data_IF_862974174842
#
_entry.id   IF_862974174842
#
_cell.length_a   1.000
_cell.length_b   1.000
_cell.length_c   1.000
_cell.angle_alpha   90.00
_cell.angle_beta   90.00
_cell.angle_gamma   90.00
#
_symmetry.space_group_name_H-M   'P 1'
#
loop_
_entity.id
_entity.type
_entity.pdbx_description
1 polymer ?
#
# COMPACT_ATOMS: atom_id res chain seq x y z
N UNK A 1 65.69 -15.86 -26.90
CA UNK A 1 64.53 -15.97 -26.21
C UNK A 1 63.80 -14.89 -25.46
N UNK A 2 62.90 -14.44 -26.05
CA UNK A 2 61.46 -12.77 -25.55
C UNK A 2 60.95 -13.52 -24.48
N UNK A 3 60.99 -13.38 -24.00
CA UNK A 3 60.02 -13.24 -22.52
C UNK A 3 59.18 -11.83 -22.63
N UNK A 4 57.89 -12.01 -23.15
CA UNK A 4 57.14 -10.94 -22.75
C UNK A 4 55.71 -10.73 -21.63
N UNK A 5 56.41 -10.10 -20.35
CA UNK A 5 55.41 -10.25 -19.46
C UNK A 5 54.10 -8.97 -19.85
N UNK A 6 53.18 -9.69 -19.72
CA UNK A 6 51.62 -9.07 -19.31
C UNK A 6 51.57 -8.90 -18.75
N UNK A 7 51.68 -7.23 -18.09
CA UNK A 7 50.94 -7.00 -16.60
C UNK A 7 49.57 -6.51 -16.66
N UNK A 8 48.20 -7.18 -16.07
CA UNK A 8 46.94 -6.86 -16.31
C UNK A 8 46.74 -6.04 -14.38
N UNK A 9 47.08 -4.53 -15.28
CA UNK A 9 46.47 -3.44 -14.54
C UNK A 9 44.74 -3.70 -14.13
N UNK A 10 44.59 -4.44 -12.70
CA UNK A 10 43.30 -4.53 -12.41
C UNK A 10 42.98 -3.04 -11.10
N UNK A 11 42.15 -2.33 -11.91
CA UNK A 11 41.94 -1.20 -11.32
C UNK A 11 40.65 -1.16 -11.09
N UNK A 12 41.35 -1.71 -9.17
CA UNK A 12 39.69 -1.28 -8.39
C UNK A 12 39.24 -0.22 -8.34
N UNK A 13 37.77 -0.29 -9.15
CA UNK A 13 36.71 0.46 -8.61
C UNK A 13 36.28 0.74 -6.87
N UNK A 14 37.27 1.95 -6.51
CA UNK A 14 36.84 1.74 -5.31
C UNK A 14 35.31 2.54 -5.27
N UNK A 15 34.26 1.96 -5.29
CA UNK A 15 32.86 2.07 -4.78
C UNK A 15 33.12 2.86 -3.52
N UNK A 16 33.32 4.56 -3.24
CA UNK A 16 32.98 5.20 -2.22
C UNK A 16 31.56 4.72 -1.86
N UNK A 17 31.50 4.35 -0.23
CA UNK A 17 30.46 4.13 0.50
C UNK A 17 28.87 5.34 0.23
N UNK A 18 28.33 4.71 -0.40
CA UNK A 18 27.92 5.77 -0.90
C UNK A 18 26.64 5.91 0.52
N UNK A 19 27.14 7.46 1.23
CA UNK A 19 26.08 7.75 2.37
C UNK A 19 24.95 7.53 2.01
N UNK A 20 24.11 6.85 2.81
CA UNK A 20 22.36 6.85 2.69
C UNK A 20 22.22 7.93 3.08
N UNK A 21 21.73 8.99 2.03
CA UNK A 21 21.12 10.17 1.83
C UNK A 21 19.72 9.97 2.55
N UNK A 22 19.18 10.76 3.80
CA UNK A 22 17.68 10.72 4.50
C UNK A 22 16.84 10.55 2.66
N UNK A 23 16.69 11.48 1.76
CA UNK A 23 16.18 11.56 0.90
C UNK A 23 16.04 10.20 -0.38
N UNK A 24 17.69 9.81 -0.35
CA UNK A 24 17.61 8.53 -1.20
C UNK A 24 16.68 7.37 -0.33
N UNK A 25 17.14 7.51 1.00
CA UNK A 25 16.04 6.10 1.82
C UNK A 25 14.60 6.58 1.42
N UNK A 26 13.59 7.52 1.90
CA UNK A 26 12.66 7.75 2.10
C UNK A 26 12.05 7.43 0.32
N UNK A 27 12.75 7.56 -0.74
CA UNK A 27 12.49 7.18 -1.79
C UNK A 27 12.21 5.86 -2.40
N UNK A 28 13.73 4.84 -2.05
CA UNK A 28 13.48 3.66 -1.82
C UNK A 28 12.41 2.68 -1.21
N UNK A 29 12.39 3.34 0.18
CA UNK A 29 11.02 3.01 0.62
C UNK A 29 9.76 3.03 -0.19
N UNK A 30 9.46 4.43 -0.65
CA UNK A 30 8.36 4.80 -1.50
C UNK A 30 8.19 4.19 -2.64
N UNK A 31 9.08 3.17 -3.09
CA UNK A 31 8.95 2.92 -4.34
C UNK A 31 8.86 1.53 -4.00
N UNK A 32 9.51 0.95 -3.24
CA UNK A 32 9.54 -0.66 -2.87
C UNK A 32 8.42 -1.73 -1.98
N UNK A 33 8.65 -1.09 -0.52
CA UNK A 33 7.80 -1.02 0.34
C UNK A 33 6.61 -1.61 0.08
N UNK A 34 5.90 -3.32 0.72
CA UNK A 34 4.39 -3.50 0.49
C UNK A 34 3.43 -2.70 0.63
N UNK A 35 3.63 -1.96 1.70
CA UNK A 35 2.69 -0.43 1.92
C UNK A 35 2.00 0.07 1.24
N UNK A 36 3.76 1.03 0.54
CA UNK A 36 3.40 1.71 -0.39
C UNK A 36 2.93 1.75 -1.69
N UNK A 37 3.15 0.04 -1.70
CA UNK A 37 2.16 -0.37 -3.00
C UNK A 37 0.85 -0.82 -3.16
N UNK A 38 0.77 -1.43 -1.58
CA UNK A 38 -0.34 -1.46 -1.25
C UNK A 38 -1.28 0.07 -1.69
N UNK A 39 -1.27 0.80 -0.92
CA UNK A 39 -1.50 2.13 -0.58
C UNK A 39 -1.39 3.12 -1.96
N UNK A 40 -0.71 2.59 -3.14
CA UNK A 40 -1.15 3.38 -4.60
C UNK A 40 -2.34 2.44 -5.10
N UNK A 41 -2.92 1.37 -4.51
CA UNK A 41 -3.88 0.81 -5.10
C UNK A 41 -5.10 1.47 -4.59
N UNK A 42 -5.40 2.21 -3.61
CA UNK A 42 -6.23 2.74 -2.86
C UNK A 42 -7.38 3.67 -4.37
N UNK A 43 -6.49 4.43 -4.68
CA UNK A 43 -6.85 5.72 -5.61
C UNK A 43 -7.86 4.88 -7.01
N UNK A 44 -7.16 3.25 -7.32
CA UNK A 44 -7.19 2.53 -8.55
C UNK A 44 -8.93 2.57 -8.11
N UNK A 45 -8.90 1.90 -6.60
CA UNK A 45 -10.36 1.11 -6.27
C UNK A 45 -11.38 2.11 -6.15
N UNK A 46 -10.89 3.43 -5.76
CA UNK A 46 -11.85 4.33 -5.96
C UNK A 46 -12.49 4.94 -7.33
N UNK A 47 -11.35 4.99 -8.42
CA UNK A 47 -12.09 5.06 -9.61
C UNK A 47 -12.93 4.20 -10.28
N UNK A 48 -12.33 2.83 -9.74
CA UNK A 48 -12.71 1.65 -10.57
C UNK A 48 -14.60 1.67 -9.73
N UNK A 49 -14.66 1.99 -8.59
CA UNK A 49 -15.69 2.44 -7.66
C UNK A 49 -17.21 3.17 -8.49
N UNK A 50 -16.55 4.57 -8.84
CA UNK A 50 -16.89 5.42 -9.59
C UNK A 50 -17.63 5.06 -10.81
N UNK A 51 -16.69 4.19 -11.73
CA UNK A 51 -16.95 3.74 -12.65
C UNK A 51 -18.15 3.01 -12.61
N UNK A 52 -18.14 1.57 -11.77
CA UNK A 52 -19.00 0.77 -11.29
C UNK A 52 -20.47 1.46 -11.47
N UNK A 53 -20.39 2.44 -10.52
CA UNK A 53 -21.38 3.57 -10.25
C UNK A 53 -22.24 4.01 -11.79
N UNK A 54 -21.04 4.54 -12.16
CA UNK A 54 -21.86 5.03 -13.54
C UNK A 54 -21.51 3.96 -14.59
N UNK A 55 -21.55 2.66 -14.89
CA UNK A 55 -22.23 2.15 -15.10
C UNK A 55 -23.93 1.38 -15.45
N UNK A 56 -24.49 2.01 -13.88
CA UNK A 56 -26.05 1.98 -13.87
C UNK A 56 -26.77 2.82 -14.23
N UNK A 57 -26.14 3.83 -15.04
CA UNK A 57 -26.67 4.66 -16.18
C UNK A 57 -26.58 4.20 -17.45
N UNK A 58 -25.85 3.45 -17.89
CA UNK A 58 -25.00 2.79 -19.12
C UNK A 58 -26.64 2.14 -19.84
N UNK A 59 -26.75 1.99 -21.22
CA UNK A 59 -28.11 0.89 -21.58
C UNK A 59 -27.76 -0.45 -21.27
N UNK A 60 -28.79 -0.95 -21.28
CA UNK A 60 -28.91 -2.29 -21.08
C UNK A 60 -29.63 -3.34 -21.78
N UNK A 61 -29.03 -4.24 -22.66
CA UNK A 61 -29.76 -5.32 -22.86
C UNK A 61 -30.23 -6.15 -22.62
N UNK A 62 -31.28 -6.76 -22.07
CA UNK A 62 -31.83 -7.97 -21.21
C UNK A 62 -32.57 -8.68 -22.14
N UNK A 63 -32.35 -9.99 -21.67
CA UNK A 63 -33.30 -11.42 -21.87
C UNK A 63 -33.75 -11.94 -20.56
N UNK A 64 -35.35 -11.60 -20.58
CA UNK A 64 -36.19 -12.51 -19.71
C UNK A 64 -36.64 -13.40 -20.18
N UNK A 65 -36.61 -14.81 -19.75
CA UNK A 65 -37.28 -15.83 -20.04
C UNK A 65 -38.01 -16.73 -18.94
N UNK A 66 -39.61 -16.76 -18.64
CA UNK A 66 -40.35 -17.46 -17.78
C UNK A 66 -40.89 -18.38 -17.89
N UNK A 67 -40.45 -19.83 -17.61
CA UNK A 67 -41.47 -20.57 -17.84
C UNK A 67 -41.60 -21.66 -16.56
N UNK A 68 -42.59 -22.18 -17.00
CA UNK A 68 -43.60 -22.97 -15.77
C UNK A 68 -44.41 -24.24 -16.61
N UNK A 69 -43.97 -25.25 -15.62
CA UNK A 69 -44.16 -26.80 -16.17
C UNK A 69 -44.74 -26.98 -14.83
N UNK A 70 -45.86 -27.79 -15.04
CA UNK A 70 -46.96 -28.87 -13.84
C UNK A 70 -47.52 -29.99 -14.73
N UNK A 71 -47.76 -31.06 -13.87
CA UNK A 71 -47.82 -32.19 -14.47
C UNK A 71 -47.29 -32.77 -15.96
N UNK A 72 -45.92 -32.47 -16.11
CA UNK A 72 -45.06 -32.96 -17.27
C UNK A 72 -45.63 -32.04 -18.46
N UNK A 73 -46.84 -31.01 -18.03
CA UNK A 73 -46.67 -30.22 -19.32
C UNK A 73 -46.35 -28.42 -19.08
N UNK A 74 -45.65 -28.50 -20.47
CA UNK A 74 -45.06 -26.61 -20.37
C UNK A 74 -47.04 -26.00 -20.24
N UNK A 75 -46.82 -25.38 -18.61
CA UNK A 75 -48.00 -24.72 -18.89
C UNK A 75 -47.78 -23.20 -19.60
N UNK A 76 -46.92 -22.36 -19.39
CA UNK A 76 -46.60 -21.26 -20.10
C UNK A 76 -45.03 -21.03 -20.43
N UNK A 77 -44.70 -20.21 -21.35
CA UNK A 77 -43.40 -19.79 -21.29
C UNK A 77 -43.75 -18.16 -22.12
N UNK A 78 -43.28 -17.51 -21.61
CA UNK A 78 -42.85 -15.91 -21.86
C UNK A 78 -41.05 -15.40 -21.87
N UNK A 79 -41.33 -15.05 -22.90
CA UNK A 79 -39.51 -14.65 -23.55
C UNK A 79 -40.11 -12.92 -23.53
N UNK A 80 -39.03 -12.37 -22.87
CA UNK A 80 -38.82 -10.85 -22.93
C UNK A 80 -37.40 -10.43 -23.31
N UNK A 81 -37.13 -9.93 -24.30
CA UNK A 81 -36.14 -9.01 -24.68
C UNK A 81 -35.70 -8.36 -25.01
N UNK A 82 -34.89 -7.05 -24.64
CA UNK A 82 -34.92 -5.47 -25.41
C UNK A 82 -33.70 -4.54 -24.80
N UNK A 83 -33.90 -3.48 -24.91
CA UNK A 83 -32.79 -2.14 -24.87
C UNK A 83 -33.50 -1.78 -23.74
N UNK A 84 -33.17 -1.31 -22.62
CA UNK A 84 -33.22 -0.46 -21.63
C UNK A 84 -32.42 0.61 -21.37
N UNK A 85 -32.69 1.93 -21.43
CA UNK A 85 -31.93 3.36 -21.16
C UNK A 85 -32.16 4.09 -20.25
N UNK A 86 -31.92 3.95 -18.98
CA UNK A 86 -32.01 4.80 -17.90
C UNK A 86 -31.17 6.20 -18.05
N UNK A 87 -32.46 7.49 -17.78
CA UNK A 87 -31.27 8.36 -18.01
C UNK A 87 -31.44 8.88 -16.10
N UNK A 88 -30.63 10.20 -16.50
CA UNK A 88 -30.66 10.70 -15.00
C UNK A 88 -31.85 11.63 -14.21
N UNK A 89 -32.43 11.57 -14.95
CA UNK A 89 -34.17 12.45 -14.17
C UNK A 89 -35.35 11.96 -13.78
N UNK A 90 -34.77 10.09 -13.92
CA UNK A 90 -35.66 9.24 -13.29
C UNK A 90 -37.09 8.52 -14.37
N UNK A 91 -36.21 9.48 -15.75
CA UNK A 91 -36.86 8.77 -16.98
C UNK A 91 -36.29 7.94 -17.56
N UNK A 92 -37.15 6.59 -17.85
CA UNK A 92 -36.27 5.36 -18.45
C UNK A 92 -37.06 5.08 -20.09
N UNK A 93 -35.85 4.72 -20.98
CA UNK A 93 -36.67 4.37 -22.08
C UNK A 93 -36.60 3.02 -22.38
N UNK A 94 -37.39 2.09 -22.85
CA UNK A 94 -37.47 0.76 -22.76
C UNK A 94 -38.07 0.37 -24.79
N UNK A 95 -37.13 -0.49 -25.22
CA UNK A 95 -38.13 -0.93 -26.86
C UNK A 95 -37.18 -2.58 -26.43
N UNK A 96 -38.18 -3.17 -26.78
CA UNK A 96 -37.86 -4.75 -27.31
C UNK A 96 -39.15 -5.69 -27.51
N UNK A 97 -39.18 -7.05 -27.76
CA UNK A 97 -39.68 -7.64 -28.25
C UNK A 97 -40.59 -8.65 -27.09
N UNK A 98 -41.75 -9.10 -27.26
CA UNK A 98 -42.20 -10.01 -25.93
C UNK A 98 -42.70 -11.08 -26.42
N UNK A 99 -42.38 -12.12 -26.61
CA UNK A 99 -43.25 -13.41 -27.20
C UNK A 99 -44.19 -14.52 -25.78
N UNK A 100 -45.63 -14.57 -25.92
CA UNK A 100 -46.26 -15.86 -24.66
C UNK A 100 -46.69 -16.54 -25.67
N UNK A 101 -46.07 -18.49 -25.12
CA UNK A 101 -46.48 -19.22 -25.26
C UNK A 101 -46.84 -19.81 -24.23
N UNK A 102 -48.39 -20.91 -24.52
CA UNK A 102 -48.46 -22.15 -24.21
C UNK A 102 -50.19 -22.12 -23.98
N UNK A 103 -50.25 -23.06 -23.18
CA UNK A 103 -51.89 -23.83 -23.61
C UNK A 103 -52.92 -22.90 -22.62
N UNK A 104 -52.10 -22.63 -21.56
CA UNK A 104 -52.76 -21.65 -20.13
C UNK A 104 -52.06 -20.56 -19.98
N UNK A 105 -52.63 -19.40 -21.16
CA UNK A 105 -51.71 -18.79 -20.85
C UNK A 105 -52.68 -17.36 -20.51
N UNK A 106 -52.54 -16.17 -19.63
CA UNK A 106 -53.26 -15.59 -19.16
C UNK A 106 -53.41 -14.33 -20.40
N UNK A 107 -54.61 -14.04 -20.46
CA UNK A 107 -54.90 -12.94 -21.84
C UNK A 107 -53.97 -11.92 -21.92
N UNK A 108 -53.34 -11.02 -20.74
CA UNK A 108 -52.48 -10.12 -20.57
C UNK A 108 -51.29 -10.44 -21.24
N UNK A 109 -50.82 -11.43 -21.84
CA UNK A 109 -49.36 -11.99 -21.40
C UNK A 109 -49.27 -12.64 -23.24
N UNK A 110 -50.68 -12.79 -23.81
CA UNK A 110 -51.46 -13.02 -25.55
C UNK A 110 -50.45 -11.87 -26.10
N UNK A 111 -49.75 -12.68 -27.42
CA UNK A 111 -48.82 -12.13 -27.79
C UNK A 111 -49.15 -12.36 -29.62
N UNK A 112 -48.92 -11.78 -30.44
CA UNK A 112 -49.31 -12.47 -31.74
C UNK A 112 -48.57 -13.55 -32.15
N UNK A 113 -48.08 -14.52 -33.20
CA UNK A 113 -47.72 -14.76 -33.72
C UNK A 113 -46.40 -14.90 -33.88
N UNK A 114 -45.76 -13.46 -34.33
CA UNK A 114 -44.69 -12.93 -34.34
C UNK A 114 -44.02 -12.52 -33.40
N UNK A 115 -44.75 -12.44 -32.45
CA UNK A 115 -44.46 -11.83 -31.06
C UNK A 115 -45.03 -10.44 -31.41
N UNK A 116 -44.54 -9.78 -30.09
CA UNK A 116 -45.37 -8.50 -29.33
C UNK A 116 -44.01 -7.01 -29.74
N UNK A 117 -44.10 -6.37 -30.51
CA UNK A 117 -43.14 -5.04 -30.53
C UNK A 117 -43.54 -3.82 -29.54
N UNK A 118 -42.56 -3.86 -28.43
CA UNK A 118 -42.95 -2.55 -27.67
C UNK A 118 -41.36 -1.18 -27.97
N UNK A 119 -42.10 -0.07 -27.23
CA UNK A 119 -41.20 1.00 -27.36
C UNK A 119 -42.20 1.52 -26.37
N UNK A 120 -41.54 1.55 -24.90
CA UNK A 120 -42.17 2.61 -23.83
C UNK A 120 -41.15 3.53 -23.00
N UNK A 121 -41.50 4.67 -22.13
CA UNK A 121 -41.35 5.17 -21.38
C UNK A 121 -41.76 5.28 -19.76
N UNK A 122 -40.95 5.26 -18.53
CA UNK A 122 -41.36 4.85 -17.65
C UNK A 122 -40.78 5.95 -17.00
N UNK A 123 -41.41 7.04 -16.04
CA UNK A 123 -40.83 8.02 -15.39
C UNK A 123 -41.31 7.56 -13.73
N UNK A 124 -40.27 7.86 -13.07
CA UNK A 124 -40.66 7.78 -11.47
C UNK A 124 -40.98 9.02 -11.13
N UNK A 125 -42.30 9.37 -10.27
CA UNK A 125 -43.04 10.22 -9.31
C UNK A 125 -42.68 10.08 -8.00
N UNK A 126 -42.60 11.72 -7.52
CA UNK A 126 -42.38 11.54 -5.96
C UNK A 126 -40.61 11.21 -5.51
N UNK A 127 -40.42 10.64 -3.96
CA UNK A 127 -39.26 10.63 -3.65
C UNK A 127 -38.12 9.97 -4.53
N UNK A 128 -38.53 9.56 -5.67
CA UNK A 128 -37.82 9.04 -6.80
C UNK A 128 -36.69 10.28 -8.04
N UNK A 129 -37.75 10.91 -7.74
CA UNK A 129 -37.34 11.92 -9.00
C UNK A 129 -36.32 12.68 -8.42
N UNK A 130 -36.29 13.44 -6.67
CA UNK A 130 -35.02 13.66 -6.87
C UNK A 130 -33.95 13.05 -6.49
N UNK A 131 -33.57 12.32 -5.92
CA UNK A 131 -32.72 11.04 -5.23
C UNK A 131 -33.21 10.04 -5.63
N UNK A 132 -32.59 8.84 -6.84
CA UNK A 132 -33.02 7.69 -6.57
C UNK A 132 -31.35 6.72 -5.95
N UNK A 133 -31.84 5.28 -6.25
CA UNK A 133 -30.97 4.33 -5.55
C UNK A 133 -29.47 4.74 -6.52
N UNK A 134 -29.69 4.55 -7.77
CA UNK A 134 -28.43 4.91 -8.90
C UNK A 134 -27.51 6.03 -8.15
N UNK A 135 -28.50 7.63 -8.26
CA UNK A 135 -27.34 8.89 -8.22
C UNK A 135 -27.26 8.99 -6.71
N UNK A 136 -27.99 7.95 -5.70
CA UNK A 136 -27.43 7.83 -4.45
C UNK A 136 -26.03 7.21 -4.35
N UNK A 137 -25.88 5.78 -5.21
CA UNK A 137 -24.89 5.01 -5.24
C UNK A 137 -23.43 5.89 -6.52
N UNK A 138 -24.24 6.49 -7.22
CA UNK A 138 -22.86 7.58 -7.65
C UNK A 138 -22.41 8.22 -7.31
N UNK A 139 -23.18 9.51 -6.11
CA UNK A 139 -22.76 9.83 -4.96
C UNK A 139 -21.51 9.57 -3.89
N UNK A 140 -22.27 7.90 -3.33
CA UNK A 140 -21.43 7.48 -2.50
C UNK A 140 -20.05 7.12 -3.07
N UNK A 141 -20.18 6.72 -4.30
CA UNK A 141 -18.66 5.84 -5.21
C UNK A 141 -17.60 7.32 -5.34
N UNK A 142 -18.01 8.75 -5.52
CA UNK A 142 -17.18 9.51 -5.45
C UNK A 142 -17.08 10.34 -4.07
N UNK A 143 -17.78 9.90 -3.37
CA UNK A 143 -17.08 10.04 -1.90
C UNK A 143 -16.05 9.14 -1.24
N UNK A 144 -16.40 7.76 -1.53
CA UNK A 144 -15.55 7.13 -1.45
C UNK A 144 -14.21 6.93 -2.58
N UNK A 145 -14.41 7.02 -3.03
CA UNK A 145 -13.37 7.67 -4.68
C UNK A 145 -12.33 8.85 -3.38
N UNK A 146 -12.89 9.73 -2.91
CA UNK A 146 -12.41 10.73 -2.17
C UNK A 146 -11.25 10.43 -0.22
N UNK A 147 -12.33 9.45 0.01
CA UNK A 147 -11.68 9.20 1.22
C UNK A 147 -10.47 7.75 0.81
N UNK A 148 -10.53 6.98 -0.15
CA UNK A 148 -9.39 6.10 -0.73
C UNK A 148 -8.06 7.08 -0.81
N UNK A 149 -8.40 8.43 -1.57
CA UNK A 149 -7.14 9.23 -1.15
C UNK A 149 -6.64 9.72 -0.31
N UNK A 150 -7.65 10.24 0.81
CA UNK A 150 -7.21 10.23 1.90
C UNK A 150 -6.56 8.97 2.83
N UNK A 151 -6.50 7.83 2.81
CA UNK A 151 -6.66 6.60 3.29
C UNK A 151 -5.03 6.68 2.96
N UNK A 152 -4.91 6.51 1.23
CA UNK A 152 -3.32 6.58 0.70
C UNK A 152 -2.46 7.32 1.92
N UNK A 153 -2.93 8.70 1.52
CA UNK A 153 -2.14 9.27 2.50
C UNK A 153 -1.49 9.26 4.30
N UNK A 154 -2.94 8.62 4.56
CA UNK A 154 -2.72 8.50 5.82
C UNK A 154 -1.43 7.15 5.83
N UNK A 155 -1.74 6.06 5.15
CA UNK A 155 -0.67 5.13 4.88
C UNK A 155 0.74 5.27 4.38
N UNK A 156 0.72 6.54 3.67
CA UNK A 156 1.97 6.24 3.56
C UNK A 156 2.86 7.39 4.45
N UNK A 157 1.86 8.37 5.16
CA UNK A 157 2.53 9.23 5.87
C UNK A 157 3.03 8.44 7.46
N UNK A 158 2.50 7.07 7.76
CA UNK A 158 2.49 6.25 8.64
C UNK A 158 3.67 5.49 8.22
N UNK A 159 4.29 5.01 7.14
CA UNK A 159 5.30 4.43 6.90
C UNK A 159 6.18 5.42 6.91
N UNK A 160 6.14 6.92 6.30
CA UNK A 160 7.47 7.70 6.24
C UNK A 160 7.56 7.88 7.87
N UNK A 161 6.79 7.75 8.34
CA UNK A 161 7.33 8.52 10.14
C UNK A 161 7.99 7.58 10.40
N UNK A 162 7.37 6.04 10.14
CA UNK A 162 8.05 4.69 11.11
C UNK A 162 9.76 4.78 10.38
N UNK A 163 9.62 4.80 9.45
CA UNK A 163 10.85 4.73 8.48
C UNK A 163 12.16 5.89 8.65
N UNK A 164 11.18 6.86 9.04
CA UNK A 164 11.86 8.25 9.60
C UNK A 164 12.42 7.89 10.67
N UNK A 165 12.14 7.25 11.88
CA UNK A 165 11.86 6.93 13.00
C UNK A 165 13.56 6.06 13.02
N UNK A 166 12.96 4.64 12.09
CA UNK A 166 14.32 3.80 12.39
C UNK A 166 15.68 4.75 11.43
N UNK A 167 15.68 5.48 10.58
CA UNK A 167 16.25 5.95 10.09
C UNK A 167 17.54 6.90 11.07
N UNK A 168 16.73 7.53 11.68
CA UNK A 168 17.11 8.60 12.62
C UNK A 168 17.81 7.75 13.87
N UNK A 169 17.28 6.89 14.18
CA UNK A 169 17.63 5.41 15.86
C UNK A 169 19.09 4.95 15.23
N UNK A 170 18.80 4.72 14.04
CA UNK A 170 20.29 4.13 13.32
C UNK A 170 21.00 5.14 13.13
N UNK A 171 21.40 6.24 12.76
CA UNK A 171 21.92 7.39 12.91
C UNK A 171 22.37 8.14 13.96
N UNK A 172 21.59 7.98 14.63
CA UNK A 172 21.98 8.46 16.43
C UNK A 172 23.12 7.06 16.86
N UNK A 173 22.67 5.55 17.10
CA UNK A 173 23.77 4.67 17.34
C UNK A 173 24.74 4.80 16.77
N UNK A 174 24.81 4.87 15.25
CA UNK A 174 26.32 5.31 14.93
C UNK A 174 27.06 5.89 15.34
N UNK A 175 26.68 7.47 15.45
CA UNK A 175 27.27 7.96 15.90
C UNK A 175 27.51 8.11 17.42
N UNK A 176 26.76 7.75 18.00
CA UNK A 176 27.07 7.50 19.30
C UNK A 176 28.21 6.72 19.54
N UNK A 177 28.25 5.10 19.17
CA UNK A 177 28.83 4.24 19.01
C UNK A 177 30.44 5.28 19.08
N UNK A 178 30.78 5.72 17.76
CA UNK A 178 31.76 6.42 17.41
C UNK A 178 32.34 7.20 18.41
N UNK A 179 31.55 7.92 19.03
CA UNK A 179 31.67 8.75 20.29
C UNK A 179 32.32 7.54 21.54
N UNK A 180 31.67 6.73 21.72
CA UNK A 180 32.14 5.90 22.87
C UNK A 180 33.50 5.07 22.78
N UNK A 181 33.84 4.91 21.36
CA UNK A 181 35.13 4.16 20.94
C UNK A 181 35.81 5.55 21.00
N UNK A 182 35.49 6.31 20.65
CA UNK A 182 36.81 7.66 21.11
C UNK A 182 36.95 7.78 22.70
N UNK A 183 35.84 7.51 23.51
CA UNK A 183 35.73 8.18 25.05
C UNK A 183 36.64 6.80 25.56
N UNK A 184 36.34 5.92 24.98
CA UNK A 184 37.00 3.91 25.40
C UNK A 184 38.89 4.60 25.14
N UNK A 185 39.32 4.88 23.62
CA UNK A 185 40.39 5.04 23.70
C UNK A 185 41.36 5.85 24.77
N UNK A 186 40.27 7.31 25.10
CA UNK A 186 40.54 8.14 25.46
C UNK A 186 40.96 7.57 27.28
N UNK A 187 40.10 7.53 27.60
CA UNK A 187 39.83 6.09 29.21
C UNK A 187 41.29 5.52 29.26
N UNK A 188 41.31 4.56 27.92
CA UNK A 188 42.61 3.49 27.74
C UNK A 188 43.78 4.40 27.73
N UNK A 189 44.20 5.35 27.01
CA UNK A 189 45.13 6.35 27.23
C UNK A 189 45.52 6.74 29.09
N UNK A 190 44.34 7.69 29.59
CA UNK A 190 44.45 7.68 30.66
C UNK A 190 44.83 6.53 31.84
N UNK A 191 44.35 5.39 31.62
CA UNK A 191 45.50 4.14 32.54
C UNK A 191 46.51 3.80 32.04
N UNK A 192 47.07 3.82 31.09
CA UNK A 192 48.46 4.07 30.53
C UNK A 192 49.20 4.87 31.36
N UNK A 193 48.80 5.89 31.52
CA UNK A 193 49.67 7.30 31.82
C UNK A 193 49.56 7.05 33.37
N UNK A 194 48.49 6.89 34.19
CA UNK A 194 47.98 6.53 35.66
C UNK A 194 49.62 5.58 36.24
N UNK A 195 49.62 4.01 34.82
CA UNK A 195 49.96 3.36 35.83
C UNK A 195 51.50 3.63 35.76
N UNK A 196 52.05 4.44 34.59
CA UNK A 196 53.12 5.06 34.78
C UNK A 196 53.55 6.13 35.86
N UNK A 197 52.80 6.84 36.15
CA UNK A 197 53.04 7.68 37.58
C UNK A 197 52.98 6.99 39.02
N UNK A 198 52.43 5.86 38.41
CA UNK A 198 52.30 4.84 39.91
C UNK A 198 53.75 4.05 40.11
N UNK A 199 54.25 3.42 38.75
CA UNK A 199 55.42 3.10 38.68
C UNK A 199 56.52 3.34 38.77
N UNK A 200 56.62 5.45 38.96
CA UNK A 200 57.65 6.04 39.55
C UNK A 200 57.12 6.68 40.68
N UNK A 201 56.31 6.07 41.29
CA UNK A 201 55.98 6.37 42.38
C UNK A 201 55.04 7.60 42.75
N UNK A 202 54.56 8.43 41.74
CA UNK A 202 54.41 9.63 42.62
C UNK A 202 52.70 9.48 42.89
N UNK A 203 52.24 8.35 42.83
CA UNK A 203 50.52 7.62 42.72
C UNK A 203 50.60 6.68 43.41
N UNK A 204 49.68 6.77 44.27
CA UNK A 204 48.96 5.26 45.17
C UNK A 204 48.79 4.00 44.03
N UNK A 205 48.67 2.61 44.12
CA UNK A 205 48.04 1.79 43.58
C UNK A 205 46.54 1.95 43.29
N UNK A 206 46.06 2.18 43.72
CA UNK A 206 44.43 2.49 44.01
C UNK A 206 43.99 3.28 42.69
N UNK A 207 45.10 4.44 42.49
CA UNK A 207 44.73 5.16 41.28
C UNK A 207 44.73 4.17 39.86
N UNK A 208 45.82 2.95 39.75
CA UNK A 208 45.45 2.50 38.88
C UNK A 208 43.95 1.08 38.81
N UNK A 209 43.26 1.10 40.08
CA UNK A 209 42.04 0.31 39.98
C UNK A 209 41.08 1.46 39.32
N UNK A 210 41.34 2.36 40.14
CA UNK A 210 40.33 3.56 39.53
C UNK A 210 39.63 4.24 38.13
N UNK A 211 41.08 3.74 37.38
CA UNK A 211 41.24 3.63 35.97
C UNK A 211 41.10 2.76 35.18
N UNK A 212 41.30 1.80 35.65
CA UNK A 212 40.88 0.74 35.00
C UNK A 212 39.25 0.38 34.96
N UNK A 213 38.33 0.55 36.38
CA UNK A 213 36.90 0.33 36.21
C UNK A 213 36.59 1.59 35.67
N UNK A 214 36.86 2.86 34.78
CA UNK A 214 37.09 3.40 34.42
C UNK A 214 36.69 3.02 32.70
N UNK A 215 37.89 2.36 32.07
CA UNK A 215 37.97 1.60 31.26
C UNK A 215 36.87 0.52 30.70
N UNK A 216 36.45 -0.23 31.97
CA UNK A 216 35.72 -1.16 31.94
C UNK A 216 34.17 -0.84 31.72
N UNK A 217 33.94 0.61 32.60
CA UNK A 217 32.56 1.34 32.10
C UNK A 217 31.98 1.80 30.83
N UNK A 218 33.51 2.14 30.60
CA UNK A 218 33.22 2.57 28.86
C UNK A 218 33.43 1.96 27.90
N UNK A 219 34.35 0.70 28.18
CA UNK A 219 33.78 -0.45 27.01
C UNK A 219 32.71 -1.19 27.24
N UNK A 220 32.09 -1.22 28.34
CA UNK A 220 30.23 -1.81 28.71
C UNK A 220 29.50 -0.83 27.49
N UNK A 221 30.13 0.25 27.41
CA UNK A 221 28.79 1.49 27.09
C UNK A 221 29.13 1.26 25.52
N UNK A 222 30.48 1.29 25.16
CA UNK A 222 31.09 1.03 23.55
C UNK A 222 29.86 -0.27 23.06
N UNK A 223 29.99 -1.83 23.80
CA UNK A 223 29.62 -2.68 23.22
C UNK A 223 27.93 -2.38 23.23
N UNK A 224 27.56 -1.57 24.53
CA UNK A 224 26.02 -1.47 24.25
C UNK A 224 25.79 -0.40 22.73
N UNK A 225 26.04 0.37 22.83
CA UNK A 225 25.85 1.31 21.32
C UNK A 225 26.38 0.75 20.37
N UNK A 226 26.94 -0.53 20.12
CA UNK A 226 27.42 -0.73 19.33
C UNK A 226 26.18 -2.22 18.64
N UNK A 227 25.48 -2.92 19.73
CA UNK A 227 24.50 -3.99 19.67
C UNK A 227 23.11 -2.82 19.14
N UNK A 228 23.22 -1.11 19.65
CA UNK A 228 22.08 -0.85 19.11
C UNK A 228 21.73 -0.54 17.97
N UNK A 229 23.10 0.13 17.58
CA UNK A 229 23.32 0.28 16.11
C UNK A 229 23.37 -0.70 15.40
N UNK A 230 23.63 -2.28 15.39
CA UNK A 230 23.37 -3.20 14.41
C UNK A 230 21.99 -3.59 14.99
N UNK A 231 20.64 -3.54 15.67
CA UNK A 231 19.56 -3.61 15.96
C UNK A 231 18.73 -2.55 15.19
N UNK A 232 19.39 -1.37 14.96
CA UNK A 232 18.67 -0.59 13.97
C UNK A 232 19.05 -0.29 12.63
N UNK A 233 20.43 -0.71 12.79
CA UNK A 233 20.66 -1.70 11.16
C UNK A 233 19.77 -2.47 10.29
N UNK A 234 19.32 -3.54 11.33
CA UNK A 234 18.18 -4.72 10.91
C UNK A 234 16.64 -3.90 11.09
N UNK A 235 16.43 -3.37 11.69
CA UNK A 235 15.17 -2.33 11.17
C UNK A 235 15.08 -1.72 10.07
N UNK A 236 16.19 -0.53 9.72
CA UNK A 236 16.49 0.09 8.90
C UNK A 236 16.28 -1.00 7.50
N UNK A 237 17.23 -2.29 7.46
CA UNK A 237 17.03 -3.13 6.32
C UNK A 237 15.84 -3.75 5.85
N UNK A 238 14.93 -4.42 7.00
CA UNK A 238 13.91 -5.10 6.91
C UNK A 238 13.03 -3.89 6.21
N UNK A 239 12.81 -2.79 6.18
CA UNK A 239 11.70 -1.68 5.64
C UNK A 239 12.41 -1.48 4.39
N UNK A 240 13.37 -1.30 3.79
CA UNK A 240 13.95 -1.39 2.43
C UNK A 240 13.81 -2.63 1.21
N UNK A 241 14.03 -4.03 2.41
CA UNK A 241 14.37 -4.99 1.83
C UNK A 241 12.81 -6.05 1.53
N UNK A 242 11.85 -5.27 2.11
CA UNK A 242 10.46 -5.34 1.86
C UNK A 242 9.23 -5.22 0.46
#
# INVERSE_FOLDING_TARGET
MRIIIFMLLFAQATMAQKVLNPQEYFNLILMNHPIAKQAALLPEMGNATVLKARGSFDPKAFQETSQKYYNSSQYYSLLNSGLKIPTWYGLEVKAGLQEGRGTNLDAQWDTPENGLAYAGASLTLGKGLLIDQRRADLRKAKLFQTLTIAEQRIQLNNLLLESGKAYWDWFYYANAEKIMQEALAVADQRLQAVKRTVELGDRAGIDTVEASIQVQSRKSLYEQFRLERKNAQLVVSSLTDS
#
